data_IF_601654892926
#
_entry.id   IF_601654892926
#
_cell.length_a   1.000
_cell.length_b   1.000
_cell.length_c   1.000
_cell.angle_alpha   90.00
_cell.angle_beta   90.00
_cell.angle_gamma   90.00
#
_symmetry.space_group_name_H-M   'P 1'
#
loop_
_entity.id
_entity.type
_entity.pdbx_description
1 polymer ?
#
# COMPACT_ATOMS: atom_id res chain seq x y z
N UNK A 1 -58.80 43.06 -18.11
CA UNK A 1 -58.13 41.34 -17.42
C UNK A 1 -56.77 41.19 -18.04
N UNK A 2 -55.88 41.20 -16.42
CA UNK A 2 -54.04 40.90 -16.80
C UNK A 2 -54.07 39.43 -16.65
N UNK A 3 -53.68 39.29 -17.90
CA UNK A 3 -53.27 37.53 -17.96
C UNK A 3 -51.82 37.37 -17.70
N UNK A 4 -51.63 36.49 -16.46
CA UNK A 4 -50.26 35.97 -16.19
C UNK A 4 -49.87 35.07 -16.95
N UNK A 5 -48.48 35.14 -17.01
CA UNK A 5 -47.35 34.07 -17.63
C UNK A 5 -46.58 33.45 -17.08
N UNK A 6 -47.38 32.12 -17.24
CA UNK A 6 -46.44 31.27 -16.66
C UNK A 6 -45.26 30.68 -17.69
N UNK A 7 -44.23 31.14 -16.91
CA UNK A 7 -43.02 30.22 -17.48
C UNK A 7 -42.80 28.74 -16.78
N UNK A 8 -42.96 27.53 -17.18
CA UNK A 8 -42.27 26.30 -17.00
C UNK A 8 -41.09 26.33 -16.98
N UNK A 9 -40.24 26.21 -16.01
CA UNK A 9 -38.97 26.48 -15.83
C UNK A 9 -38.43 24.59 -15.95
N UNK A 10 -38.06 24.44 -16.85
CA UNK A 10 -37.48 22.62 -17.09
C UNK A 10 -36.51 22.27 -16.02
N UNK A 11 -36.10 21.93 -15.04
CA UNK A 11 -34.80 21.71 -14.41
C UNK A 11 -34.46 20.07 -15.12
N UNK A 12 -33.43 20.61 -15.83
CA UNK A 12 -32.69 18.94 -15.91
C UNK A 12 -31.67 18.79 -15.56
N UNK A 13 -32.42 17.40 -14.96
CA UNK A 13 -31.32 16.61 -13.97
C UNK A 13 -30.31 16.37 -14.28
N UNK A 14 -29.04 16.80 -14.15
CA UNK A 14 -27.79 17.06 -14.49
C UNK A 14 -27.33 15.36 -13.68
N UNK A 15 -27.26 14.69 -14.31
CA UNK A 15 -26.53 13.39 -14.18
C UNK A 15 -25.21 13.38 -13.80
N UNK A 16 -24.39 13.74 -12.73
CA UNK A 16 -23.53 13.27 -12.25
C UNK A 16 -22.74 12.56 -12.97
N UNK A 17 -21.88 12.10 -14.13
CA UNK A 17 -21.17 11.13 -14.61
C UNK A 17 -20.08 10.97 -13.66
N UNK A 18 -19.76 10.56 -12.41
CA UNK A 18 -18.57 9.77 -11.82
C UNK A 18 -17.71 9.06 -12.77
N UNK A 19 -16.67 10.33 -13.31
CA UNK A 19 -15.95 10.05 -13.99
C UNK A 19 -14.61 9.34 -13.18
N UNK A 20 -14.42 7.88 -13.53
CA UNK A 20 -13.53 7.15 -12.84
C UNK A 20 -12.16 7.85 -13.25
N UNK A 21 -11.65 8.33 -11.76
CA UNK A 21 -10.47 8.90 -11.80
C UNK A 21 -9.31 7.41 -12.06
N UNK A 22 -8.51 8.10 -13.47
CA UNK A 22 -7.61 7.20 -13.81
C UNK A 22 -5.76 7.63 -13.54
N UNK A 23 -5.02 7.23 -13.00
CA UNK A 23 -3.71 7.22 -12.01
C UNK A 23 -2.79 6.55 -12.47
N UNK A 24 -1.18 6.63 -13.40
CA UNK A 24 -0.25 6.33 -13.36
C UNK A 24 0.32 6.13 -12.12
N UNK A 25 0.02 6.61 -10.98
CA UNK A 25 0.28 6.21 -10.04
C UNK A 25 0.08 5.15 -8.98
N UNK A 26 -0.82 4.10 -9.30
CA UNK A 26 -1.35 3.26 -9.05
C UNK A 26 -0.41 1.93 -8.58
N UNK A 27 0.12 0.96 -8.05
CA UNK A 27 0.89 0.46 -7.83
C UNK A 27 -0.13 -0.81 -6.78
N UNK A 28 0.28 -2.40 -6.70
CA UNK A 28 -0.35 -3.17 -6.42
C UNK A 28 0.45 -3.90 -4.95
N UNK A 29 0.14 -3.50 -4.08
CA UNK A 29 0.45 -4.74 -2.49
C UNK A 29 0.06 -5.97 -2.69
N UNK A 30 0.66 -6.75 -3.84
CA UNK A 30 -0.22 -8.12 -4.12
C UNK A 30 0.41 -8.69 -2.83
N UNK A 31 -0.80 -9.30 -2.23
CA UNK A 31 -0.58 -10.43 -1.23
C UNK A 31 -1.27 -12.02 -1.99
N UNK A 32 -0.22 -12.64 -1.87
CA UNK A 32 -0.39 -14.42 -1.98
C UNK A 32 -1.68 -14.96 -1.86
N UNK A 33 -2.52 -15.32 -2.87
CA UNK A 33 -4.17 -15.91 -2.36
C UNK A 33 -3.90 -17.14 -2.71
N UNK A 34 -4.80 -17.95 -1.39
CA UNK A 34 -4.64 -19.27 -1.92
C UNK A 34 -5.69 -19.57 -3.41
N UNK A 35 -6.40 -18.35 -3.68
CA UNK A 35 -7.41 -18.59 -4.50
C UNK A 35 -6.28 -18.03 -6.43
N UNK A 36 -5.81 -18.79 -6.93
CA UNK A 36 -4.74 -17.88 -7.94
C UNK A 36 -5.71 -17.37 -8.88
N UNK A 37 -7.43 -18.06 -9.51
CA UNK A 37 -8.09 -17.03 -9.95
C UNK A 37 -7.92 -15.63 -10.13
N UNK A 38 -8.37 -15.08 -8.35
CA UNK A 38 -8.23 -13.92 -8.11
C UNK A 38 -7.13 -12.95 -9.33
N UNK A 39 -6.01 -13.42 -9.38
CA UNK A 39 -4.89 -12.93 -10.02
C UNK A 39 -5.33 -11.96 -11.11
N UNK A 40 -6.26 -12.67 -12.13
CA UNK A 40 -6.41 -11.93 -13.26
C UNK A 40 -6.80 -10.60 -13.24
N UNK A 41 -7.67 -9.82 -11.95
CA UNK A 41 -7.80 -8.64 -11.43
C UNK A 41 -6.98 -7.76 -11.64
N UNK A 42 -5.41 -8.28 -11.28
CA UNK A 42 -4.41 -7.50 -11.27
C UNK A 42 -3.40 -7.47 -12.38
N UNK A 43 -3.87 -8.28 -13.55
CA UNK A 43 -3.23 -7.52 -14.55
C UNK A 43 -3.78 -6.56 -15.98
N UNK A 44 -5.23 -5.57 -15.26
CA UNK A 44 -5.45 -4.96 -16.10
C UNK A 44 -5.42 -3.14 -15.40
N UNK A 45 -5.89 -2.06 -16.15
CA UNK A 45 -6.31 -1.28 -15.33
C UNK A 45 -5.16 0.16 -15.56
N UNK A 46 -4.86 0.86 -14.47
CA UNK A 46 -3.78 1.74 -14.28
C UNK A 46 -2.90 1.11 -13.49
N UNK A 47 -2.76 0.06 -13.50
CA UNK A 47 -1.96 -0.39 -12.15
C UNK A 47 -0.11 -0.64 -13.20
N UNK A 48 0.57 0.16 -12.94
CA UNK A 48 2.18 0.12 -13.15
C UNK A 48 2.91 -0.25 -12.50
N UNK A 49 2.86 -0.75 -11.12
CA UNK A 49 3.97 -1.75 -10.18
C UNK A 49 3.22 -2.41 -9.38
N UNK A 50 4.19 -3.31 -8.62
CA UNK A 50 3.62 -3.56 -7.77
C UNK A 50 4.54 -4.30 -6.47
N UNK A 51 4.61 -4.43 -5.45
CA UNK A 51 5.12 -5.21 -4.60
C UNK A 51 4.98 -6.48 -3.99
N UNK A 52 5.00 -7.26 -3.26
CA UNK A 52 5.15 -8.57 -2.73
C UNK A 52 5.48 -9.03 -1.03
N UNK A 53 6.08 -8.22 -0.79
CA UNK A 53 6.84 -7.95 0.60
C UNK A 53 7.94 -8.81 0.78
N UNK A 54 8.37 -9.31 -0.47
CA UNK A 54 9.85 -9.80 -0.80
C UNK A 54 11.00 -9.55 -1.87
N UNK A 55 12.53 -10.27 -1.83
CA UNK A 55 12.95 -9.86 -2.37
C UNK A 55 12.85 -10.31 -3.91
N UNK A 56 11.74 -11.09 -4.51
CA UNK A 56 11.55 -11.85 -5.59
C UNK A 56 10.15 -11.78 -5.92
N UNK A 57 10.31 -11.77 -7.54
CA UNK A 57 8.09 -11.42 -8.16
C UNK A 57 7.11 -12.90 -7.80
N UNK A 58 6.24 -12.44 -7.57
CA UNK A 58 5.38 -13.34 -7.92
C UNK A 58 5.32 -13.99 -9.25
N UNK A 59 5.31 -15.64 -9.17
CA UNK A 59 5.18 -15.86 -10.69
C UNK A 59 3.74 -15.76 -11.47
N UNK A 60 3.09 -15.50 -10.64
CA UNK A 60 1.44 -15.62 -10.90
C UNK A 60 1.49 -13.94 -11.99
N UNK A 61 2.43 -12.94 -11.38
CA UNK A 61 2.53 -11.70 -12.18
C UNK A 61 3.30 -11.63 -13.37
N UNK A 62 4.47 -12.30 -13.59
CA UNK A 62 5.42 -12.33 -14.23
C UNK A 62 4.98 -11.76 -16.01
N UNK A 63 4.15 -12.12 -15.87
CA UNK A 63 3.97 -11.98 -17.77
C UNK A 63 2.74 -10.76 -17.55
N UNK A 64 2.52 -9.60 -16.60
CA UNK A 64 2.08 -8.73 -16.06
C UNK A 64 2.69 -7.19 -16.71
N UNK A 65 2.56 -6.53 -17.45
CA UNK A 65 3.38 -5.13 -17.58
C UNK A 65 3.49 -4.33 -16.52
N UNK A 66 3.65 -4.70 -15.28
CA UNK A 66 3.63 -4.35 -13.65
C UNK A 66 4.97 -4.26 -13.70
N UNK A 67 5.42 -3.41 -13.03
CA UNK A 67 7.23 -3.12 -12.79
C UNK A 67 7.15 -3.71 -11.38
N UNK A 68 7.61 -5.24 -11.11
CA UNK A 68 8.21 -5.22 -9.98
C UNK A 68 8.75 -4.47 -8.98
N UNK A 69 8.83 -4.48 -7.66
CA UNK A 69 9.59 -3.85 -6.75
C UNK A 69 9.93 -4.41 -5.58
N UNK A 70 11.03 -4.80 -5.62
CA UNK A 70 11.86 -6.08 -4.50
C UNK A 70 11.44 -5.16 -3.24
N UNK A 71 11.26 -5.85 -2.28
CA UNK A 71 11.94 -5.70 -0.92
C UNK A 71 12.60 -6.24 -0.03
N UNK A 72 12.81 -5.72 0.74
CA UNK A 72 13.94 -5.88 2.29
C UNK A 72 13.15 -5.79 3.18
N UNK A 73 12.21 -6.77 3.36
CA UNK A 73 11.60 -6.16 4.25
C UNK A 73 11.56 -6.18 6.11
N UNK A 74 13.05 -7.43 6.26
CA UNK A 74 13.28 -7.40 7.45
C UNK A 74 14.30 -8.17 7.83
N UNK A 75 15.42 -8.01 8.80
CA UNK A 75 16.59 -8.93 8.95
C UNK A 75 16.38 -10.41 8.47
N UNK A 76 15.69 -11.06 8.99
CA UNK A 76 15.60 -12.58 8.43
C UNK A 76 15.60 -12.93 6.55
N UNK A 77 15.58 -12.25 5.77
CA UNK A 77 15.82 -11.92 4.46
C UNK A 77 17.17 -11.74 4.48
N UNK A 78 17.54 -11.12 4.88
CA UNK A 78 18.85 -10.24 5.17
C UNK A 78 19.89 -11.30 5.07
N UNK A 79 19.86 -12.16 6.74
CA UNK A 79 20.39 -13.33 6.98
C UNK A 79 20.63 -14.60 5.86
N UNK A 80 19.27 -15.20 5.31
CA UNK A 80 19.53 -15.78 4.32
C UNK A 80 19.63 -16.04 3.01
N UNK A 81 19.36 -14.72 2.58
CA UNK A 81 19.67 -14.97 1.68
C UNK A 81 20.31 -13.65 0.29
N UNK A 82 21.01 -12.92 1.08
CA UNK A 82 21.16 -11.53 0.66
C UNK A 82 20.58 -11.42 -0.30
N UNK A 83 19.96 -9.94 0.14
CA UNK A 83 18.99 -9.14 -0.86
C UNK A 83 19.32 -8.59 -2.00
N UNK A 84 20.33 -7.74 -1.69
CA UNK A 84 21.07 -7.43 -2.56
C UNK A 84 22.04 -8.34 -4.12
N UNK A 85 22.33 -9.89 -3.85
CA UNK A 85 22.63 -10.38 -4.70
C UNK A 85 21.49 -10.86 -5.45
N UNK A 86 20.15 -10.77 -5.16
CA UNK A 86 18.99 -11.77 -5.51
C UNK A 86 18.38 -10.05 -6.49
N UNK A 87 18.48 -8.94 -5.86
CA UNK A 87 17.92 -8.05 -6.76
C UNK A 87 19.13 -8.03 -8.35
N UNK A 88 20.37 -8.01 -7.63
CA UNK A 88 21.25 -8.13 -8.84
C UNK A 88 21.05 -9.11 -10.12
N UNK A 89 20.86 -10.25 -9.22
CA UNK A 89 20.49 -11.90 -9.93
C UNK A 89 19.43 -11.46 -10.94
N UNK A 90 18.47 -10.18 -10.47
CA UNK A 90 17.25 -10.15 -11.63
C UNK A 90 17.96 -9.38 -12.68
N UNK A 91 17.93 -8.38 -12.28
CA UNK A 91 18.95 -7.33 -13.07
C UNK A 91 19.59 -7.81 -14.43
N UNK A 92 20.29 -8.90 -13.91
CA UNK A 92 21.56 -9.70 -14.90
C UNK A 92 20.61 -10.37 -15.58
N UNK A 93 19.98 -11.32 -14.85
CA UNK A 93 18.60 -11.70 -16.01
C UNK A 93 18.09 -10.73 -16.74
N UNK A 94 17.57 -9.43 -16.62
CA UNK A 94 17.14 -8.96 -17.85
C UNK A 94 15.76 -8.37 -17.42
N UNK A 95 15.86 -8.31 -16.28
CA UNK A 95 14.54 -8.40 -15.54
C UNK A 95 14.98 -5.93 -15.14
N UNK A 96 13.43 -5.41 -15.45
CA UNK A 96 14.01 -4.24 -15.17
C UNK A 96 13.23 -3.98 -13.49
N UNK A 97 14.20 -3.54 -13.05
CA UNK A 97 14.59 -3.47 -11.61
C UNK A 97 14.76 -1.79 -11.50
N UNK A 98 13.83 -0.60 -11.30
CA UNK A 98 14.19 0.98 -11.71
C UNK A 98 14.16 1.31 -10.22
N UNK A 99 13.28 0.51 -9.08
CA UNK A 99 13.18 0.40 -7.54
C UNK A 99 13.51 -0.43 -6.80
N UNK A 100 14.05 -0.12 -5.62
CA UNK A 100 13.31 -1.26 -4.36
C UNK A 100 12.98 -0.49 -2.94
N UNK A 101 12.19 -0.97 -2.15
CA UNK A 101 12.22 -1.31 -0.82
C UNK A 101 12.81 -1.33 0.20
N UNK A 102 13.17 -0.84 1.09
CA UNK A 102 13.41 -0.74 2.35
C UNK A 102 12.50 -1.83 3.35
N UNK A 103 13.11 -1.50 4.44
CA UNK A 103 12.70 -2.05 5.74
C UNK A 103 11.04 -2.35 5.95
N UNK A 104 10.09 -2.86 6.16
CA UNK A 104 8.67 -2.80 6.36
C UNK A 104 8.15 -2.82 7.87
N UNK A 105 7.67 -1.71 8.52
CA UNK A 105 7.58 -1.58 9.75
C UNK A 105 8.74 -2.19 10.71
N UNK A 106 10.16 -1.41 10.57
CA UNK A 106 10.69 -1.98 11.39
C UNK A 106 10.43 -1.77 13.11
N UNK A 107 9.68 -0.55 13.15
CA UNK A 107 8.87 0.22 14.37
C UNK A 107 8.07 -0.64 14.80
N UNK A 108 7.31 -1.79 14.15
CA UNK A 108 6.51 -2.17 14.63
C UNK A 108 7.03 -4.05 15.31
N UNK A 109 7.04 -3.92 16.22
CA UNK A 109 7.28 -4.91 17.29
C UNK A 109 6.42 -5.97 17.69
N UNK A 110 5.43 -5.82 17.59
CA UNK A 110 3.82 -5.84 18.67
C UNK A 110 3.38 -7.59 17.85
N UNK A 111 3.96 -8.44 16.92
CA UNK A 111 3.69 -9.83 16.76
C UNK A 111 2.25 -10.20 16.03
N UNK A 112 1.28 -8.84 15.87
CA UNK A 112 -0.27 -9.01 15.48
C UNK A 112 -0.60 -8.12 14.41
N UNK A 113 0.73 -7.48 13.95
CA UNK A 113 0.73 -6.64 12.62
C UNK A 113 1.89 -6.60 11.62
N UNK A 114 2.18 -7.77 11.42
CA UNK A 114 3.34 -8.09 10.31
C UNK A 114 4.40 -7.21 10.38
N UNK A 115 4.50 -6.20 10.97
CA UNK A 115 5.83 -5.51 10.93
C UNK A 115 6.90 -6.70 11.30
N UNK A 116 8.35 -5.75 10.60
CA UNK A 116 9.62 -6.49 10.62
C UNK A 116 10.51 -6.64 12.02
N UNK A 117 9.92 -5.57 13.05
CA UNK A 117 10.57 -5.90 14.14
C UNK A 117 12.17 -5.41 14.18
N UNK A 118 12.75 -4.04 13.70
CA UNK A 118 14.00 -4.26 13.58
C UNK A 118 14.79 -3.04 14.51
N UNK A 119 15.75 -3.06 15.33
CA UNK A 119 16.57 -1.53 15.70
C UNK A 119 16.99 -0.73 14.91
N UNK A 120 17.16 0.38 15.30
CA UNK A 120 17.66 1.53 14.13
C UNK A 120 18.75 1.22 13.80
N UNK A 121 20.03 0.68 14.53
CA UNK A 121 21.09 0.67 14.31
C UNK A 121 21.29 -0.86 13.39
N UNK A 122 21.11 -1.46 13.87
CA UNK A 122 20.93 -3.26 13.15
C UNK A 122 20.61 -2.76 11.63
N UNK A 123 19.54 -1.82 11.47
CA UNK A 123 18.62 -1.61 10.07
C UNK A 123 19.79 -0.95 9.20
N UNK A 124 20.72 0.26 10.10
CA UNK A 124 21.34 1.21 9.23
C UNK A 124 22.50 0.10 8.53
N UNK A 125 23.29 -0.39 9.06
CA UNK A 125 24.39 -2.02 8.85
C UNK A 125 23.74 -2.68 7.93
N UNK A 126 22.52 -3.26 7.92
CA UNK A 126 21.72 -3.89 6.96
C UNK A 126 21.77 -3.08 5.92
N UNK A 127 21.08 -2.10 5.62
CA UNK A 127 20.88 -1.07 4.51
C UNK A 127 21.86 -0.46 3.71
N UNK A 128 23.34 -0.34 4.30
CA UNK A 128 24.74 0.21 3.99
C UNK A 128 24.64 -1.28 3.38
N UNK A 129 24.86 -2.59 3.67
CA UNK A 129 25.58 -3.18 3.16
C UNK A 129 24.81 -3.98 2.02
N UNK A 130 23.62 -3.86 1.89
CA UNK A 130 22.56 -4.57 1.37
C UNK A 130 21.63 -4.00 0.06
N UNK A 131 21.37 -2.41 0.47
CA UNK A 131 20.57 -1.39 -0.10
C UNK A 131 21.44 -0.59 -1.02
N UNK A 132 22.50 0.27 -0.13
CA UNK A 132 22.73 1.42 -0.66
C UNK A 132 23.76 0.85 -2.39
N UNK A 133 24.58 -0.25 -1.84
CA UNK A 133 25.48 -0.78 -3.27
C UNK A 133 24.20 -0.61 -4.15
N UNK A 134 23.16 -0.77 -4.29
CA UNK A 134 21.91 -0.97 -5.67
C UNK A 134 22.28 0.30 -6.11
N UNK A 135 22.53 1.10 -5.61
CA UNK A 135 23.03 2.89 -6.48
C UNK A 135 23.46 2.14 -7.56
N UNK A 136 25.10 1.66 -7.90
CA UNK A 136 25.79 1.66 -8.25
C UNK A 136 24.73 0.72 -9.61
N UNK A 137 24.14 -0.12 -9.73
CA UNK A 137 23.36 -0.67 -10.53
C UNK A 137 22.39 0.55 -11.14
N UNK A 138 21.96 1.80 -10.99
CA UNK A 138 21.49 2.63 -11.84
C UNK A 138 19.43 2.16 -10.66
N UNK A 139 19.81 1.58 -9.22
CA UNK A 139 18.29 1.79 -8.80
C UNK A 139 18.03 2.29 -7.83
N UNK A 140 16.82 2.76 -8.12
CA UNK A 140 16.33 3.74 -6.75
C UNK A 140 15.95 3.37 -5.37
N UNK A 141 16.47 3.92 -4.42
CA UNK A 141 16.48 3.03 -3.32
C UNK A 141 15.04 4.13 -2.18
N UNK A 142 14.18 3.13 -2.16
CA UNK A 142 12.94 3.51 -0.77
C UNK A 142 13.87 3.81 0.70
N UNK A 143 13.65 4.76 1.67
CA UNK A 143 13.91 4.60 2.78
C UNK A 143 13.10 3.54 3.73
N UNK A 144 13.08 3.04 4.85
CA UNK A 144 12.27 2.22 6.18
C UNK A 144 11.31 2.47 5.75
N UNK A 145 9.76 2.10 5.49
CA UNK A 145 8.64 2.27 5.45
C UNK A 145 8.11 1.93 6.90
N UNK A 146 7.89 3.12 7.98
CA UNK A 146 7.33 2.97 9.26
C UNK A 146 6.08 3.16 9.48
N UNK A 147 5.84 2.88 10.85
CA UNK A 147 4.29 2.79 10.95
C UNK A 147 3.79 4.47 10.86
N UNK A 148 2.44 4.90 10.49
CA UNK A 148 2.36 5.99 10.45
C UNK A 148 2.01 6.80 11.95
N UNK A 149 2.87 6.44 12.96
CA UNK A 149 2.64 6.66 14.24
C UNK A 149 3.76 7.53 14.94
N UNK A 150 3.69 8.26 15.91
CA UNK A 150 4.95 9.04 16.49
C UNK A 150 6.18 7.86 16.60
N UNK A 151 6.06 6.28 17.00
CA UNK A 151 6.98 5.58 17.08
C UNK A 151 7.44 5.25 15.86
N UNK A 152 6.82 5.20 14.70
CA UNK A 152 7.61 5.34 13.69
C UNK A 152 8.46 6.22 12.81
N UNK A 153 7.80 7.69 13.21
CA UNK A 153 8.64 8.80 12.79
C UNK A 153 9.69 8.81 13.88
N UNK A 154 9.96 8.47 15.31
CA UNK A 154 11.26 8.42 15.64
C UNK A 154 12.39 7.68 15.49
N UNK A 155 11.88 6.22 15.04
CA UNK A 155 12.41 5.29 14.78
C UNK A 155 13.20 5.64 13.08
N UNK A 156 12.57 6.40 12.52
CA UNK A 156 13.25 6.70 11.00
C UNK A 156 14.58 7.70 11.56
N UNK A 157 13.89 8.70 11.97
CA UNK A 157 14.80 9.43 12.55
C UNK A 157 16.41 8.98 12.91
N UNK A 158 15.96 7.98 13.97
CA UNK A 158 17.27 7.60 14.74
C UNK A 158 17.79 6.42 13.84
N UNK A 159 17.13 6.31 12.67
CA UNK A 159 17.69 5.07 11.49
C UNK A 159 18.85 6.12 10.71
N UNK A 160 18.37 7.14 10.47
CA UNK A 160 19.03 8.05 9.69
C UNK A 160 20.15 8.35 10.38
N UNK A 161 19.85 9.05 11.64
CA UNK A 161 21.36 9.09 12.67
C UNK A 161 22.40 7.73 12.43
N UNK A 162 21.90 7.17 12.92
CA UNK A 162 23.13 5.32 12.67
C UNK A 162 23.66 5.51 11.81
N UNK A 163 23.13 5.98 10.42
CA UNK A 163 23.66 5.71 9.06
C UNK A 163 24.88 6.42 9.27
N UNK A 164 24.83 7.63 9.89
CA UNK A 164 25.51 8.72 9.62
C UNK A 164 25.84 9.61 8.39
N UNK A 165 25.09 9.64 7.87
CA UNK A 165 25.27 10.25 6.19
C UNK A 165 25.54 9.14 5.04
N UNK A 166 26.10 7.43 5.70
CA UNK A 166 26.08 6.48 4.40
C UNK A 166 24.59 5.73 3.56
N UNK A 167 23.43 6.45 4.38
CA UNK A 167 22.57 6.23 3.59
C UNK A 167 21.40 6.99 2.81
N UNK A 168 21.45 6.96 1.47
CA UNK A 168 21.10 7.88 0.24
C UNK A 168 19.85 7.61 0.19
N UNK A 169 18.80 7.13 0.93
CA UNK A 169 17.39 6.73 0.14
C UNK A 169 17.15 8.27 -1.19
N UNK A 170 16.05 7.78 -2.19
CA UNK A 170 16.17 8.65 -3.39
C UNK A 170 14.35 8.90 -2.93
N UNK A 171 13.66 8.04 -2.48
CA UNK A 171 12.05 8.25 -2.01
C UNK A 171 11.85 7.61 -0.36
N UNK A 172 11.08 8.08 -0.24
CA UNK A 172 10.19 7.85 1.24
C UNK A 172 9.32 7.02 1.02
N UNK A 173 8.81 5.96 1.56
CA UNK A 173 7.77 5.23 1.80
C UNK A 173 7.08 5.80 2.84
N UNK A 174 5.73 5.82 2.97
CA UNK A 174 4.64 6.34 4.28
C UNK A 174 3.62 5.00 4.38
N UNK A 175 3.47 4.74 5.15
CA UNK A 175 2.16 3.65 5.59
C UNK A 175 1.42 4.38 6.53
N UNK A 176 -0.10 4.54 6.41
CA UNK A 176 -1.01 5.12 6.91
C UNK A 176 -2.20 4.27 7.21
N UNK A 177 -2.50 3.88 8.78
CA UNK A 177 -4.03 2.97 8.77
C UNK A 177 -4.75 4.18 9.57
N UNK A 178 -6.22 4.49 9.09
CA UNK A 178 -6.48 5.63 10.07
C UNK A 178 -7.34 6.66 9.13
N UNK A 179 -8.21 7.56 9.53
CA UNK A 179 -8.95 8.32 8.91
C UNK A 179 -8.14 9.39 7.85
N UNK A 180 -9.12 10.41 7.29
CA UNK A 180 -8.38 11.29 6.17
C UNK A 180 -7.86 12.03 6.86
N UNK A 181 -8.30 12.82 7.86
CA UNK A 181 -7.49 13.82 8.28
C UNK A 181 -6.03 13.83 8.83
N UNK A 182 -5.85 12.70 9.79
CA UNK A 182 -4.95 11.97 9.94
C UNK A 182 -3.74 11.99 8.86
N UNK A 183 -4.22 11.02 7.57
CA UNK A 183 -3.65 10.82 6.86
C UNK A 183 -3.07 12.42 5.68
N UNK A 184 -3.71 13.07 5.47
CA UNK A 184 -3.37 14.15 5.21
C UNK A 184 -2.25 14.96 6.15
N UNK A 185 -2.85 15.35 7.12
CA UNK A 185 -1.07 15.05 8.59
C UNK A 185 0.11 14.63 8.16
N UNK A 186 -0.12 13.45 8.05
CA UNK A 186 1.21 12.60 8.14
C UNK A 186 1.48 13.03 6.82
N UNK A 187 1.20 13.37 5.43
CA UNK A 187 1.53 13.17 4.40
C UNK A 187 2.78 14.58 4.68
N UNK A 188 1.72 15.56 4.72
CA UNK A 188 2.59 16.99 5.59
C UNK A 188 3.68 16.80 6.28
N UNK A 189 3.30 15.94 7.65
CA UNK A 189 4.86 15.76 8.27
C UNK A 189 5.83 15.47 7.99
N UNK A 190 5.80 14.13 6.87
CA UNK A 190 6.88 13.73 6.14
C UNK A 190 7.54 14.45 5.30
N UNK A 191 6.31 15.25 4.99
CA UNK A 191 7.45 15.83 3.53
C UNK A 191 8.06 17.16 4.36
N UNK A 192 7.31 17.90 5.07
CA UNK A 192 8.23 19.01 5.79
C UNK A 192 9.49 18.29 6.02
N UNK A 193 9.73 17.33 6.73
CA UNK A 193 10.83 16.23 7.44
C UNK A 193 11.68 16.15 6.11
N UNK A 194 11.59 15.53 5.21
CA UNK A 194 12.04 14.73 4.16
C UNK A 194 12.16 15.77 2.83
N UNK A 195 12.77 17.00 2.72
CA UNK A 195 12.37 18.16 1.75
C UNK A 195 12.86 17.35 0.38
N UNK A 196 12.56 17.65 -0.81
CA UNK A 196 12.72 17.29 -1.94
C UNK A 196 13.01 15.34 -2.41
N UNK A 197 12.61 14.55 -1.76
CA UNK A 197 11.94 13.66 -2.36
C UNK A 197 11.05 13.42 -2.55
N UNK A 198 10.73 12.26 -3.39
CA UNK A 198 9.14 12.00 -3.64
C UNK A 198 9.05 10.85 -2.48
N UNK A 199 7.35 10.86 -2.68
CA UNK A 199 6.71 9.95 -1.48
C UNK A 199 6.15 9.00 -2.23
N UNK A 200 6.04 7.66 -1.74
CA UNK A 200 5.49 6.45 -2.01
C UNK A 200 4.48 6.20 -0.85
N UNK A 201 3.36 6.22 -1.08
CA UNK A 201 1.93 5.18 0.14
C UNK A 201 2.33 4.40 -0.11
N UNK A 202 2.80 3.69 0.21
CA UNK A 202 3.52 1.62 0.22
C UNK A 202 1.94 1.08 0.25
N UNK A 203 1.31 1.58 1.80
CA UNK A 203 0.34 1.09 2.18
C UNK A 203 -0.83 2.08 2.91
N UNK A 204 -2.25 1.97 2.54
CA UNK A 204 -2.90 2.72 3.24
C UNK A 204 -4.23 2.03 3.78
N UNK A 205 -5.08 2.07 4.57
CA UNK A 205 -6.49 1.93 4.81
C UNK A 205 -7.35 2.45 5.94
N UNK A 206 -8.25 2.27 6.13
CA UNK A 206 -9.42 2.80 7.12
C UNK A 206 -9.79 1.62 8.10
N UNK A 207 -8.83 1.00 8.76
CA UNK A 207 -9.01 -0.05 9.19
C UNK A 207 -11.05 -0.37 10.49
N UNK A 208 -11.84 -1.67 9.97
CA UNK A 208 -12.39 -1.83 11.07
C UNK A 208 -13.69 -0.86 11.03
N UNK A 209 -13.72 0.21 10.21
CA UNK A 209 -14.30 1.02 9.51
C UNK A 209 -16.28 0.65 9.00
N UNK A 210 -17.60 1.54 9.01
CA UNK A 210 -18.06 1.10 7.99
C UNK A 210 -18.12 1.30 6.93
N UNK A 211 -18.83 0.30 5.65
CA UNK A 211 -18.72 0.30 4.45
C UNK A 211 -18.95 2.27 3.70
N UNK A 212 -19.49 2.62 3.90
CA UNK A 212 -19.67 4.16 3.66
C UNK A 212 -18.16 5.08 4.44
N UNK A 213 -18.19 4.87 5.14
CA UNK A 213 -16.58 5.34 5.75
C UNK A 213 -15.56 5.10 4.89
N UNK A 214 -15.38 3.75 4.84
CA UNK A 214 -14.26 3.31 3.85
C UNK A 214 -13.86 3.80 2.65
N UNK A 215 -15.55 3.75 1.95
CA UNK A 215 -15.73 4.30 0.77
C UNK A 215 -15.20 5.64 0.84
N UNK A 216 -16.04 6.42 1.86
CA UNK A 216 -15.60 7.70 1.50
C UNK A 216 -14.02 8.11 1.82
N UNK A 217 -13.39 7.67 2.71
CA UNK A 217 -11.91 7.66 2.57
C UNK A 217 -11.30 7.29 1.75
N UNK A 218 -11.74 6.12 0.97
CA UNK A 218 -10.92 5.97 -0.30
C UNK A 218 -11.12 7.04 -1.28
N UNK A 219 -12.22 7.61 -1.38
CA UNK A 219 -12.12 8.58 -2.67
C UNK A 219 -11.43 9.74 -2.08
N UNK A 220 -11.24 10.19 -1.07
CA UNK A 220 -11.04 11.54 -0.57
C UNK A 220 -8.54 11.04 -0.30
N UNK A 221 -8.99 9.86 -0.26
CA UNK A 221 -7.21 9.60 0.02
C UNK A 221 -7.12 9.71 -1.72
N UNK A 222 -7.41 8.81 -2.70
CA UNK A 222 -7.21 8.69 -4.05
C UNK A 222 -6.91 10.44 -4.76
N UNK A 223 -8.10 10.90 -4.51
CA UNK A 223 -7.90 12.29 -5.12
C UNK A 223 -6.94 13.31 -4.45
N UNK A 224 -6.70 13.28 -3.32
CA UNK A 224 -5.48 13.84 -2.70
C UNK A 224 -4.23 13.30 -3.39
N UNK A 225 -3.78 12.04 -3.22
CA UNK A 225 -2.59 11.60 -3.92
C UNK A 225 -2.61 12.19 -5.52
N UNK A 226 -3.54 12.12 -6.13
CA UNK A 226 -3.47 12.59 -7.85
C UNK A 226 -3.28 13.76 -8.27
N UNK A 227 -3.22 15.29 -6.77
CA UNK A 227 -3.32 16.35 -7.04
C UNK A 227 -1.66 16.33 -6.21
N UNK A 228 -1.19 15.78 -5.35
CA UNK A 228 0.39 16.49 -4.68
C UNK A 228 1.35 15.90 -6.14
N UNK A 229 2.24 16.27 -6.36
CA UNK A 229 3.37 16.27 -7.48
C UNK A 229 4.32 15.06 -6.81
N UNK A 230 5.00 15.09 -5.86
CA UNK A 230 5.71 14.87 -4.94
C UNK A 230 5.11 13.38 -4.69
N UNK A 231 3.91 13.01 -4.12
CA UNK A 231 3.49 11.81 -4.13
C UNK A 231 3.61 11.21 -5.55
N UNK A 232 4.62 10.26 -6.04
CA UNK A 232 4.34 9.41 -7.13
C UNK A 232 4.20 8.01 -7.14
N UNK A 233 3.82 7.28 -6.40
CA UNK A 233 3.20 5.92 -6.21
C UNK A 233 2.61 5.65 -5.59
N UNK A 234 1.17 5.07 -5.08
CA UNK A 234 0.30 4.42 -3.73
C UNK A 234 -0.10 3.41 -3.99
N UNK A 235 0.38 2.03 -3.51
CA UNK A 235 -0.94 1.07 -3.34
C UNK A 235 -1.69 0.68 -2.08
N UNK A 236 -2.89 0.32 -2.37
CA UNK A 236 -4.35 0.41 -1.43
C UNK A 236 -3.46 -0.95 -0.91
N UNK A 237 -4.21 -1.25 0.60
CA UNK A 237 -3.70 -2.34 1.15
C UNK A 237 -5.65 -2.65 1.38
N UNK A 238 -5.27 -3.76 -0.22
CA UNK A 238 -6.87 -4.46 -0.26
C UNK A 238 -6.77 -5.55 -1.13
N UNK A 239 -5.49 -5.83 -1.90
CA UNK A 239 -6.07 -6.88 -2.94
C UNK A 239 -5.89 -8.42 -2.53
N UNK A 240 -7.21 -8.36 -1.66
CA UNK A 240 -7.31 -9.73 -1.68
C UNK A 240 -9.19 -9.76 -0.96
N UNK A 241 -10.02 -11.11 -0.76
CA UNK A 241 -10.86 -11.55 -0.44
C UNK A 241 -11.35 -10.73 1.10
N UNK A 242 -12.20 -9.99 1.02
CA UNK A 242 -12.68 -9.92 2.38
C UNK A 242 -13.19 -11.06 3.78
N UNK A 243 -12.94 -12.08 3.57
CA UNK A 243 -12.94 -13.02 4.29
C UNK A 243 -11.75 -13.17 5.30
N UNK A 244 -10.63 -12.59 4.50
CA UNK A 244 -9.34 -13.06 4.94
C UNK A 244 -8.53 -11.52 5.44
N UNK A 245 -9.17 -10.26 5.31
CA UNK A 245 -8.64 -8.92 5.76
C UNK A 245 -8.73 -8.53 7.06
N UNK A 246 -7.14 -8.53 7.45
CA UNK A 246 -6.69 -7.94 9.01
C UNK A 246 -7.08 -6.89 8.79
N UNK A 247 -7.80 -6.28 7.89
CA UNK A 247 -8.03 -4.27 8.46
C UNK A 247 -9.43 -4.22 7.93
N UNK A 248 -10.45 -5.02 8.52
CA UNK A 248 -11.84 -5.05 8.00
C UNK A 248 -12.39 -5.81 7.62
N UNK A 249 -13.65 -6.37 6.39
CA UNK A 249 -14.30 -6.98 5.34
C UNK A 249 -14.03 -5.42 4.50
N UNK A 250 -14.36 -4.42 4.73
CA UNK A 250 -14.71 -3.63 3.71
C UNK A 250 -13.82 -2.62 3.17
N UNK A 251 -12.84 -2.86 3.81
CA UNK A 251 -11.08 -2.36 2.92
C UNK A 251 -10.59 -3.66 2.17
N UNK A 252 -11.75 -4.40 1.68
CA UNK A 252 -11.21 -5.51 0.70
C UNK A 252 -11.51 -4.83 -1.03
N UNK A 253 -10.79 -5.25 -1.95
CA UNK A 253 -11.02 -5.41 -2.87
C UNK A 253 -11.79 -6.09 -3.52
N UNK A 254 -12.00 -7.14 -3.41
CA UNK A 254 -12.60 -8.48 -3.53
C UNK A 254 -13.58 -9.09 -2.52
N UNK A 255 -14.83 -9.21 -2.87
CA UNK A 255 -15.64 -9.90 -1.79
C UNK A 255 -15.57 -11.11 -1.33
N UNK A 256 -15.71 -12.15 -0.54
CA UNK A 256 -15.30 -13.11 -0.02
C UNK A 256 -15.53 -14.20 -1.27
N UNK A 257 -16.53 -14.18 -1.81
CA UNK A 257 -16.90 -14.73 -3.15
C UNK A 257 -15.57 -14.62 -4.05
N UNK A 258 -14.72 -13.47 -4.17
CA UNK A 258 -14.31 -13.08 -5.21
C UNK A 258 -14.56 -11.94 -6.83
N UNK A 259 -15.69 -11.51 -5.99
CA UNK A 259 -16.58 -10.34 -6.97
C UNK A 259 -15.60 -8.79 -6.86
N UNK A 260 -14.92 -8.50 -7.89
CA UNK A 260 -14.72 -6.91 -7.10
C UNK A 260 -15.91 -6.03 -6.28
N UNK A 261 -15.13 -5.60 -4.94
CA UNK A 261 -16.31 -4.70 -4.43
C UNK A 261 -16.06 -2.76 -5.06
N UNK A 262 -16.70 -2.69 -4.39
CA UNK A 262 -16.55 -1.15 -5.24
C UNK A 262 -15.49 -0.29 -5.32
N UNK A 263 -14.44 -0.32 -4.11
CA UNK A 263 -13.19 0.16 -4.09
C UNK A 263 -12.21 -0.86 -4.94
N UNK A 264 -12.36 -1.96 -5.20
CA UNK A 264 -11.40 -2.90 -5.96
C UNK A 264 -11.95 -1.98 -7.60
N UNK A 265 -13.09 -2.17 -7.89
CA UNK A 265 -13.31 -1.43 -9.25
C UNK A 265 -12.70 -0.05 -9.92
N UNK A 266 -13.59 0.75 -8.45
CA UNK A 266 -12.52 2.21 -8.54
C UNK A 266 -11.26 2.34 -8.51
N UNK A 267 -10.61 1.17 -8.09
CA UNK A 267 -8.87 1.31 -8.15
C UNK A 267 -8.27 1.02 -9.22
N UNK A 268 -9.07 -0.09 -10.06
CA UNK A 268 -8.83 -0.47 -11.46
C UNK A 268 -9.00 0.28 -12.48
N UNK A 269 -10.02 1.39 -12.17
CA UNK A 269 -10.12 2.19 -12.81
C UNK A 269 -12.13 1.77 -13.43
N UNK A 270 -13.00 0.97 -12.94
CA UNK A 270 -14.05 0.70 -13.06
C UNK A 270 -14.87 1.35 -12.83
N UNK A 271 -16.14 1.39 -13.11
CA UNK A 271 -17.36 1.73 -12.11
C UNK A 271 -17.67 1.17 -11.23
N UNK A 272 -18.53 1.55 -10.32
CA UNK A 272 -19.07 1.08 -8.76
C UNK A 272 -19.72 -0.36 -9.43
N UNK A 273 -19.64 -2.08 -8.05
CA UNK A 273 -20.12 -3.15 -8.91
C UNK A 273 -21.55 -2.83 -8.08
N UNK A 274 -21.70 -2.64 -6.79
CA UNK A 274 -22.39 -2.95 -6.04
C UNK A 274 -22.11 -3.85 -5.21
N UNK A 275 -21.20 -4.47 -5.12
CA UNK A 275 -20.97 -5.92 -4.41
C UNK A 275 -20.21 -5.35 -2.71
N UNK A 276 -21.27 -5.81 -2.17
CA UNK A 276 -20.87 -5.29 -1.31
C UNK A 276 -20.08 -6.28 0.08
N UNK A 277 -19.14 -6.92 0.33
CA UNK A 277 -17.74 -7.10 1.33
C UNK A 277 -18.17 -8.09 2.23
N UNK A 278 -18.25 -9.05 3.32
CA UNK A 278 -18.51 -9.40 4.33
C UNK A 278 -17.38 -10.29 5.15
N UNK A 279 -17.20 -10.41 5.78
CA UNK A 279 -16.24 -10.93 6.86
C UNK A 279 -16.89 -12.51 6.84
N UNK A 280 -16.08 -13.72 6.94
CA UNK A 280 -16.24 -15.00 6.95
C UNK A 280 -16.46 -15.14 8.86
N UNK A 281 -17.60 -16.11 9.19
CA UNK A 281 -16.96 -16.79 10.10
C UNK A 281 -15.24 -17.04 10.38
N UNK A 282 -14.64 -16.92 11.38
CA UNK A 282 -13.31 -17.57 11.34
C UNK A 282 -12.60 -18.85 10.31
N UNK A 283 -11.99 -17.99 9.26
CA UNK A 283 -10.82 -19.07 8.55
C UNK A 283 -9.62 -18.47 8.36
N UNK A 284 -8.62 -19.46 8.67
CA UNK A 284 -7.14 -18.82 8.65
C UNK A 284 -6.59 -18.45 7.43
N UNK A 285 -6.40 -17.17 7.71
CA UNK A 285 -5.40 -16.61 5.91
C UNK A 285 -3.89 -17.06 6.26
N UNK A 286 -2.95 -17.41 5.30
CA UNK A 286 -1.39 -17.88 5.60
C UNK A 286 -0.96 -16.39 4.59
N UNK A 287 -0.09 -15.86 6.15
CA UNK A 287 0.67 -14.82 5.17
C UNK A 287 2.07 -15.87 5.36
N UNK A 288 2.81 -15.31 3.78
CA UNK A 288 4.55 -15.90 3.77
C UNK A 288 5.30 -15.74 4.34
N UNK A 289 5.48 -16.39 5.89
CA UNK A 289 6.13 -15.77 6.45
C UNK A 289 5.81 -16.35 8.14
N UNK A 290 4.86 -16.17 7.94
CA UNK A 290 4.27 -16.27 10.01
C UNK A 290 3.02 -16.85 9.57
N UNK A 291 2.84 -18.44 10.62
CA UNK A 291 1.78 -19.33 10.55
C UNK A 291 1.00 -17.96 11.16
N UNK A 292 0.55 -17.47 10.83
CA UNK A 292 -0.61 -16.55 12.01
C UNK A 292 -2.26 -17.24 12.49
N UNK A 293 -2.06 -17.73 13.53
CA UNK A 293 -4.25 -17.78 13.89
C UNK A 293 -4.42 -16.13 14.27
N UNK A 294 -4.94 -15.74 13.58
CA UNK A 294 -6.22 -14.60 13.99
C UNK A 294 -6.61 -14.86 14.56
N UNK A 295 -6.55 -15.10 16.32
CA UNK A 295 -7.71 -15.22 16.94
C UNK A 295 -8.11 -13.66 17.59
N UNK A 296 -9.60 -12.87 16.83
CA UNK A 296 -10.39 -12.17 17.19
C UNK A 296 -10.13 -12.15 18.99
N UNK A 297 -9.81 -11.57 19.23
CA UNK A 297 -9.67 -10.82 20.62
C UNK A 297 -10.80 -9.62 20.51
N UNK A 298 -11.98 -9.94 20.87
CA UNK A 298 -12.74 -9.07 20.81
C UNK A 298 -12.93 -8.28 22.68
N UNK A 299 -12.15 -7.50 22.48
CA UNK A 299 -12.50 -6.86 23.69
C UNK A 299 -13.01 -5.63 23.47
N UNK A 300 -14.51 -5.46 24.42
CA UNK A 300 -14.79 -4.08 25.43
C UNK A 300 -14.00 -3.37 25.70
N UNK A 301 -14.17 -2.18 25.68
CA UNK A 301 -14.15 -1.15 26.51
C UNK A 301 -15.29 -0.73 26.73
N UNK A 302 -16.21 -0.82 27.49
CA UNK A 302 -17.20 -0.05 28.07
C UNK A 302 -16.36 0.43 29.69
N UNK A 303 -16.33 1.79 29.79
CA UNK A 303 -15.59 2.28 30.89
C UNK A 303 -15.25 3.62 31.01
#
# INVERSE_FOLDING_TARGET
MRSAALLTLSLVPHVFSQTVSTSAKRGLAHVETSEASDNHFWTSGDLTWYYNWQATPDPALDNTPLQFVPMLWGEAQSKTQNFYTQVKTQIDSGRNISWVLGFNEPDGCHGVYGGSCLDAETAAEIWISQIEPLKDLGVKLGAPGVTGSPTGSNWLRNFFTACDGKCTPDFIPIHWYGDFQGLASHVGQVNATYQNMSMWVTEWGFPEQKLEDTQDFYNQSVAFFDRIDYITHYSYFGAFRSSVSNVGPNSAMLTQKGELTDIGAWYLGDAATGNIPKGDAPRIARFAGSIVLVVAAGFWCLG
#
